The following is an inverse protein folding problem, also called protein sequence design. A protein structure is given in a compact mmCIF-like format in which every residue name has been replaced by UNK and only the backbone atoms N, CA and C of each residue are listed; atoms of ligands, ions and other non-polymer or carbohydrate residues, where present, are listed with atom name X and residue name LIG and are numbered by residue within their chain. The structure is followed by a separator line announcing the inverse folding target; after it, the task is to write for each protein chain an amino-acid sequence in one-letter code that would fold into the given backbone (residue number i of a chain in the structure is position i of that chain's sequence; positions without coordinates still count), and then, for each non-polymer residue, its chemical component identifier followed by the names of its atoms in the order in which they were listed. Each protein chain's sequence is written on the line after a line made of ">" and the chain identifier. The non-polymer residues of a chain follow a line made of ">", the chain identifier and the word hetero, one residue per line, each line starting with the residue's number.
data_IF_753546586840
#
_entry.id   IF_753546586840
#
_cell.length_a   1.000
_cell.length_b   1.000
_cell.length_c   1.000
_cell.angle_alpha   90.00
_cell.angle_beta   90.00
_cell.angle_gamma   90.00
#
_symmetry.space_group_name_H-M   'P 1'
#
loop_
_entity.id
_entity.type
_entity.pdbx_description
1 polymer ?
#
# COMPACT_ATOMS: atom_id res chain seq x y z
N UNK A 1 -48.00 -9.58 -6.81
CA UNK A 1 -46.97 -8.63 -6.48
C UNK A 1 -45.47 -9.57 -6.63
N UNK A 2 -44.74 -9.94 -7.70
CA UNK A 2 -43.57 -10.25 -7.66
C UNK A 2 -42.31 -9.57 -7.46
N UNK A 3 -42.12 -9.84 -6.13
CA UNK A 3 -40.79 -9.30 -5.39
C UNK A 3 -39.39 -9.47 -6.71
N UNK A 4 -39.28 -9.12 -7.33
CA UNK A 4 -38.15 -9.16 -8.14
C UNK A 4 -36.94 -9.05 -6.64
N UNK A 5 -36.40 -10.12 -6.02
CA UNK A 5 -35.66 -10.09 -5.30
C UNK A 5 -34.10 -9.73 -6.15
N UNK A 6 -33.38 -8.89 -6.11
CA UNK A 6 -32.22 -8.32 -6.78
C UNK A 6 -31.73 -9.85 -6.49
N UNK A 7 -30.73 -9.52 -7.74
CA UNK A 7 -29.86 -10.57 -8.07
C UNK A 7 -28.74 -10.94 -6.93
N UNK A 8 -28.76 -12.08 -6.20
CA UNK A 8 -27.36 -12.21 -5.40
C UNK A 8 -26.38 -11.65 -5.80
N UNK A 9 -25.17 -10.99 -5.51
CA UNK A 9 -23.98 -10.15 -6.23
C UNK A 9 -23.00 -11.54 -5.75
N UNK A 10 -21.98 -11.87 -6.37
CA UNK A 10 -21.40 -12.76 -6.46
C UNK A 10 -19.89 -12.14 -6.71
N UNK A 11 -18.99 -12.83 -6.07
CA UNK A 11 -17.81 -11.87 -5.84
C UNK A 11 -16.78 -13.07 -5.88
N UNK A 12 -15.69 -13.24 -6.91
CA UNK A 12 -14.45 -13.40 -6.53
C UNK A 12 -13.04 -12.84 -6.26
N UNK A 13 -12.26 -13.33 -5.26
CA UNK A 13 -11.33 -12.52 -4.79
C UNK A 13 -10.00 -14.02 -5.12
N UNK A 14 -9.08 -13.19 -6.18
CA UNK A 14 -8.24 -13.84 -6.55
C UNK A 14 -6.75 -13.47 -6.01
N UNK A 15 -5.55 -14.31 -5.32
CA UNK A 15 -4.45 -13.81 -4.59
C UNK A 15 -3.65 -14.25 -5.07
N UNK A 16 -2.26 -14.28 -5.40
CA UNK A 16 -1.17 -14.21 -5.45
C UNK A 16 -0.54 -14.98 -4.18
N UNK A 17 -0.31 -16.24 -4.14
CA UNK A 17 0.56 -16.75 -2.85
C UNK A 17 1.92 -16.12 -2.49
N UNK A 18 2.14 -15.94 -1.47
CA UNK A 18 3.74 -15.62 -1.00
C UNK A 18 4.20 -14.13 -2.21
N UNK A 19 3.31 -13.56 -2.74
CA UNK A 19 3.60 -12.91 -4.33
C UNK A 19 5.26 -12.50 -4.55
N UNK A 20 5.51 -11.90 -3.71
CA UNK A 20 7.36 -11.45 -3.63
C UNK A 20 7.81 -12.35 -4.43
N UNK A 21 8.06 -13.36 -3.18
CA UNK A 21 8.86 -14.75 -3.72
C UNK A 21 8.61 -15.68 -4.01
N UNK A 22 6.98 -15.36 -5.09
CA UNK A 22 6.47 -16.38 -5.96
C UNK A 22 7.19 -15.40 -7.46
N UNK A 23 7.72 -14.34 -7.46
CA UNK A 23 7.84 -13.47 -8.05
C UNK A 23 9.28 -13.94 -8.40
N UNK A 24 9.92 -13.99 -7.20
CA UNK A 24 11.55 -14.20 -7.29
C UNK A 24 12.27 -15.74 -8.08
N UNK A 25 10.96 -16.45 -7.34
CA UNK A 25 10.90 -18.35 -7.80
C UNK A 25 10.71 -18.54 -9.60
N UNK A 26 9.60 -17.52 -9.84
CA UNK A 26 9.81 -17.54 -11.42
C UNK A 26 11.14 -17.38 -12.29
N UNK A 27 11.54 -16.04 -11.53
CA UNK A 27 13.41 -16.16 -12.40
C UNK A 27 14.06 -16.77 -11.88
N UNK A 28 13.95 -17.22 -10.70
CA UNK A 28 15.21 -18.17 -9.94
C UNK A 28 14.70 -19.69 -9.56
N UNK A 29 14.54 -20.41 -10.32
CA UNK A 29 13.55 -21.94 -9.72
C UNK A 29 14.12 -22.72 -8.51
N UNK A 30 15.55 -21.93 -8.98
CA UNK A 30 16.31 -23.04 -7.47
C UNK A 30 16.22 -22.65 -6.21
N UNK A 31 15.04 -21.48 -5.89
CA UNK A 31 14.79 -21.46 -4.65
C UNK A 31 13.29 -22.14 -4.71
N UNK A 32 12.64 -22.91 -5.32
CA UNK A 32 11.45 -23.96 -5.14
C UNK A 32 12.37 -24.63 -4.13
N UNK A 33 11.43 -24.93 -2.55
CA UNK A 33 11.74 -25.72 -1.56
C UNK A 33 12.84 -24.92 -0.76
N UNK A 34 12.76 -24.09 -1.04
CA UNK A 34 14.05 -23.37 0.04
C UNK A 34 13.39 -21.90 0.50
N UNK A 35 13.62 -22.10 2.31
CA UNK A 35 13.39 -21.01 2.78
C UNK A 35 13.48 -19.48 2.19
N UNK A 36 12.67 -18.62 1.86
CA UNK A 36 13.09 -17.20 1.19
C UNK A 36 12.18 -16.27 1.99
N UNK A 37 12.81 -15.11 1.95
CA UNK A 37 12.06 -13.87 2.63
C UNK A 37 12.29 -12.83 1.47
N UNK A 38 11.57 -11.94 1.53
CA UNK A 38 11.53 -10.62 0.57
C UNK A 38 11.64 -9.72 1.67
N UNK A 39 13.14 -8.57 1.49
CA UNK A 39 12.90 -7.66 2.93
C UNK A 39 11.93 -6.29 2.29
N UNK A 40 11.87 -5.61 3.19
CA UNK A 40 11.21 -4.52 3.40
C UNK A 40 12.10 -3.21 2.43
N UNK A 41 11.70 -2.46 1.91
CA UNK A 41 12.96 -1.19 2.01
C UNK A 41 13.74 -0.79 3.15
N UNK A 42 15.39 -0.60 2.54
CA UNK A 42 16.44 -0.71 3.21
C UNK A 42 16.64 -2.09 4.09
N UNK A 43 16.33 -3.00 3.55
CA UNK A 43 16.46 -4.69 4.36
C UNK A 43 16.05 -4.20 5.49
N UNK A 44 15.49 -3.61 6.16
CA UNK A 44 15.08 -3.75 7.75
C UNK A 44 13.99 -4.99 8.16
N UNK A 45 13.02 -5.61 7.48
CA UNK A 45 12.35 -6.25 8.04
C UNK A 45 11.36 -7.67 6.87
N UNK A 46 11.22 -8.61 6.91
CA UNK A 46 10.72 -9.66 6.55
C UNK A 46 9.15 -9.10 5.39
N UNK A 47 8.69 -8.36 4.55
CA UNK A 47 7.39 -7.99 3.84
C UNK A 47 6.66 -9.60 3.02
N UNK A 48 7.67 -10.47 3.09
CA UNK A 48 7.48 -11.71 2.05
C UNK A 48 8.02 -12.77 2.57
N UNK A 49 7.04 -14.17 2.88
CA UNK A 49 8.04 -15.40 3.04
C UNK A 49 7.13 -16.49 2.60
N UNK A 50 8.46 -17.00 2.06
CA UNK A 50 7.87 -18.70 1.30
C UNK A 50 7.11 -19.23 2.63
N UNK A 51 6.61 -20.39 1.84
CA UNK A 51 6.29 -21.79 3.19
C UNK A 51 6.97 -22.20 4.02
N UNK A 52 7.98 -21.95 3.09
CA UNK A 52 9.13 -23.05 3.85
C UNK A 52 9.86 -22.20 5.11
N UNK A 53 10.01 -20.70 4.57
CA UNK A 53 10.11 -19.80 5.79
C UNK A 53 9.35 -19.45 6.84
N UNK A 54 8.07 -19.46 6.87
CA UNK A 54 6.85 -19.60 7.69
C UNK A 54 6.96 -20.87 8.51
N UNK A 55 6.95 -22.11 7.81
CA UNK A 55 7.63 -23.23 8.95
C UNK A 55 8.96 -23.11 10.08
N UNK A 56 9.85 -22.38 9.40
CA UNK A 56 10.77 -21.66 10.35
C UNK A 56 10.28 -20.85 11.63
N UNK A 57 8.96 -20.38 11.53
CA UNK A 57 8.48 -19.29 12.68
C UNK A 57 8.94 -18.40 12.46
N UNK A 58 9.05 -17.99 11.22
CA UNK A 58 9.33 -16.16 10.80
C UNK A 58 8.22 -15.24 10.13
N UNK A 59 8.03 -14.55 11.25
CA UNK A 59 6.72 -13.75 11.50
C UNK A 59 6.74 -12.59 9.90
N UNK A 60 5.60 -12.19 10.13
CA UNK A 60 5.40 -10.84 8.83
C UNK A 60 6.16 -9.89 9.69
N UNK A 61 6.70 -8.77 9.17
CA UNK A 61 7.30 -7.62 9.40
C UNK A 61 8.62 -7.84 10.47
N UNK A 62 9.07 -9.22 10.83
CA UNK A 62 10.15 -9.55 12.05
C UNK A 62 11.59 -8.62 11.05
N UNK A 63 11.95 -8.25 12.04
CA UNK A 63 13.62 -7.71 12.00
C UNK A 63 14.30 -8.92 11.30
N UNK A 64 15.17 -7.68 10.07
CA UNK A 64 16.13 -8.87 9.61
C UNK A 64 17.47 -9.64 10.29
N UNK A 65 17.60 -8.11 11.21
CA UNK A 65 18.68 -8.95 12.36
C UNK A 65 18.38 -9.57 12.93
N UNK A 66 17.15 -10.24 13.49
CA UNK A 66 16.38 -11.02 14.20
C UNK A 66 16.72 -12.62 13.34
N UNK A 67 16.37 -12.75 12.12
CA UNK A 67 16.41 -13.72 11.61
C UNK A 67 17.85 -14.30 10.30
N UNK A 68 18.54 -13.13 10.57
CA UNK A 68 20.08 -13.20 9.73
C UNK A 68 20.76 -14.48 10.29
N UNK A 69 20.49 -14.75 10.93
CA UNK A 69 21.80 -16.31 11.39
C UNK A 69 20.76 -17.66 10.78
N UNK A 70 19.49 -17.17 10.29
CA UNK A 70 19.20 -18.63 9.99
C UNK A 70 19.45 -19.30 8.52
N UNK A 71 20.73 -17.79 7.92
CA UNK A 71 20.72 -18.25 6.14
C UNK A 71 21.85 -19.38 6.72
N UNK A 72 22.78 -18.98 7.57
CA UNK A 72 23.71 -20.43 7.54
C UNK A 72 23.42 -21.34 8.26
N UNK A 73 22.03 -21.34 9.13
CA UNK A 73 21.09 -22.77 9.66
C UNK A 73 20.67 -23.16 9.15
N UNK A 74 19.69 -23.05 8.19
CA UNK A 74 18.74 -23.53 7.89
C UNK A 74 18.60 -23.19 6.36
N UNK A 75 19.91 -22.22 5.41
CA UNK A 75 19.52 -21.98 4.23
C UNK A 75 18.59 -20.85 4.14
N UNK A 76 18.40 -20.02 4.50
CA UNK A 76 17.42 -19.16 4.24
C UNK A 76 18.02 -17.95 3.23
N UNK A 77 17.03 -17.49 2.53
CA UNK A 77 17.98 -16.76 1.53
C UNK A 77 16.37 -15.24 1.59
N UNK A 78 17.54 -14.01 1.83
CA UNK A 78 17.01 -13.30 1.45
C UNK A 78 17.18 -12.16 0.13
N UNK A 79 15.92 -11.65 -0.30
CA UNK A 79 16.14 -10.72 -1.46
C UNK A 79 15.78 -9.25 -0.96
N UNK A 80 16.55 -8.42 -1.31
CA UNK A 80 15.79 -6.70 -1.04
C UNK A 80 14.94 -6.70 -1.96
N UNK A 81 13.71 -6.09 -1.95
CA UNK A 81 12.54 -5.82 -2.52
C UNK A 81 12.61 -5.30 -3.64
N UNK A 82 12.35 -5.74 -5.17
CA UNK A 82 12.47 -5.53 -6.34
C UNK A 82 10.93 -5.05 -7.32
N UNK A 83 10.60 -3.75 -6.14
CA UNK A 83 9.10 -3.21 -6.47
C UNK A 83 9.03 -2.96 -7.80
N UNK A 84 9.94 -2.80 -8.90
CA UNK A 84 9.55 -3.06 -10.40
C UNK A 84 9.38 -4.15 -10.81
N UNK A 85 9.72 -5.11 -10.61
CA UNK A 85 9.58 -6.51 -10.89
C UNK A 85 7.95 -7.26 -10.29
N UNK A 86 7.59 -6.84 -9.26
CA UNK A 86 6.82 -7.52 -8.73
C UNK A 86 5.42 -6.52 -9.45
N UNK A 87 5.56 -5.30 -9.32
CA UNK A 87 4.58 -4.36 -10.43
C UNK A 87 4.34 -4.81 -11.77
N UNK A 88 5.19 -5.32 -12.77
CA UNK A 88 5.39 -5.85 -13.63
C UNK A 88 4.46 -7.14 -13.53
N UNK A 89 4.46 -8.02 -12.61
CA UNK A 89 4.34 -9.39 -12.45
C UNK A 89 2.57 -9.40 -11.85
N UNK A 90 2.46 -8.15 -11.19
CA UNK A 90 1.04 -7.41 -10.63
C UNK A 90 0.59 -7.27 -12.21
N UNK A 91 0.55 -6.38 -12.76
CA UNK A 91 0.41 -5.81 -13.96
C UNK A 91 -0.38 -7.50 -15.12
N UNK A 92 0.93 -8.15 -15.41
CA UNK A 92 0.43 -9.46 -16.03
C UNK A 92 -0.69 -10.17 -15.35
N UNK A 93 -0.46 -10.28 -13.99
CA UNK A 93 -1.81 -11.20 -13.23
C UNK A 93 -2.73 -10.58 -13.56
N UNK A 94 -3.16 -9.20 -13.28
CA UNK A 94 -4.08 -8.43 -12.82
C UNK A 94 -5.19 -8.54 -14.43
N UNK A 95 -4.17 -7.97 -15.68
CA UNK A 95 -4.48 -8.33 -17.25
C UNK A 95 -5.12 -9.75 -17.52
N UNK A 96 -4.07 -11.08 -17.23
CA UNK A 96 -4.90 -11.92 -17.02
C UNK A 96 -6.57 -12.44 -16.81
N UNK A 97 -6.66 -11.51 -15.29
CA UNK A 97 -7.34 -12.20 -14.45
C UNK A 97 -9.11 -11.16 -14.89
N UNK A 98 -8.46 -10.05 -15.48
CA UNK A 98 -9.89 -9.00 -16.65
C UNK A 98 -10.33 -9.98 -17.95
N UNK A 99 -9.80 -11.31 -18.01
CA UNK A 99 -10.57 -11.72 -18.93
C UNK A 99 -11.66 -13.00 -18.54
N UNK A 100 -11.47 -12.78 -17.15
CA UNK A 100 -12.51 -13.62 -16.54
C UNK A 100 -13.75 -13.53 -16.20
N UNK A 101 -14.00 -11.69 -16.06
CA UNK A 101 -15.22 -11.34 -15.22
C UNK A 101 -15.13 -9.63 -16.14
N UNK A 102 -16.85 -9.68 -16.00
CA UNK A 102 -16.77 -8.15 -17.09
C UNK A 102 -16.27 -6.96 -16.58
N UNK A 103 -16.26 -7.00 -14.89
CA UNK A 103 -15.98 -6.43 -13.69
C UNK A 103 -14.62 -6.72 -13.25
N UNK A 104 -13.31 -5.60 -12.47
CA UNK A 104 -12.54 -6.17 -11.59
C UNK A 104 -12.14 -5.11 -10.96
N UNK A 105 -11.53 -5.19 -9.53
CA UNK A 105 -10.65 -4.25 -8.90
C UNK A 105 -9.35 -5.15 -8.38
N UNK A 106 -8.49 -4.13 -8.93
CA UNK A 106 -7.56 -4.44 -8.41
C UNK A 106 -7.28 -4.10 -7.47
N UNK A 107 -7.67 -4.51 -5.82
CA UNK A 107 -7.28 -4.48 -4.56
C UNK A 107 -6.00 -3.88 -3.76
N UNK A 108 -4.87 -4.86 -4.46
CA UNK A 108 -3.50 -4.55 -4.15
C UNK A 108 -2.49 -5.26 -5.23
N UNK A 109 -1.35 -5.49 -4.76
CA UNK A 109 -0.39 -5.78 -5.82
C UNK A 109 -0.72 -7.14 -6.13
N UNK A 110 -1.53 -7.78 -5.49
CA UNK A 110 -0.98 -9.43 -5.01
C UNK A 110 -2.68 -9.71 -4.75
N UNK A 111 -3.82 -9.03 -4.99
CA UNK A 111 -5.42 -9.26 -4.73
C UNK A 111 -5.86 -8.80 -5.84
N UNK A 112 -7.06 -9.06 -6.44
CA UNK A 112 -7.59 -8.81 -6.87
C UNK A 112 -9.32 -9.22 -7.02
N UNK A 113 -10.34 -8.56 -6.99
CA UNK A 113 -11.61 -8.89 -7.06
C UNK A 113 -12.32 -8.76 -8.23
N UNK A 114 -13.21 -10.39 -8.73
CA UNK A 114 -14.16 -10.26 -9.50
C UNK A 114 -15.22 -10.03 -9.17
N UNK A 115 -15.92 -9.22 -10.64
CA UNK A 115 -17.80 -9.57 -10.45
C UNK A 115 -18.18 -10.70 -11.45
N UNK A 116 -18.70 -11.83 -10.16
CA UNK A 116 -19.52 -12.95 -10.88
C UNK A 116 -20.67 -13.13 -11.20
N UNK A 117 -21.56 -11.79 -10.68
CA UNK A 117 -22.86 -11.77 -10.29
C UNK A 117 -23.45 -11.73 -12.10
N UNK A 118 -24.51 -12.51 -12.33
CA UNK A 118 -25.30 -12.72 -13.56
C UNK A 118 -24.33 -13.60 -14.18
N UNK A 119 -23.05 -14.22 -13.87
CA UNK A 119 -22.78 -15.13 -14.81
C UNK A 119 -23.19 -16.89 -14.65
N UNK A 120 -23.61 -17.62 -15.74
CA UNK A 120 -24.14 -18.67 -15.48
C UNK A 120 -23.24 -19.79 -15.67
N UNK A 121 -22.16 -20.21 -14.59
CA UNK A 121 -20.95 -21.01 -14.83
C UNK A 121 -21.06 -21.62 -13.24
N UNK A 122 -20.12 -22.52 -13.22
CA UNK A 122 -19.58 -23.48 -12.44
C UNK A 122 -18.32 -22.02 -12.10
N UNK A 123 -18.56 -22.12 -10.91
CA UNK A 123 -18.00 -21.04 -10.38
C UNK A 123 -16.62 -21.49 -9.39
N UNK A 124 -16.02 -23.32 -9.09
CA UNK A 124 -15.33 -23.70 -8.69
C UNK A 124 -14.64 -23.69 -9.69
N UNK A 125 -15.08 -24.46 -10.87
CA UNK A 125 -14.61 -24.84 -11.86
C UNK A 125 -13.64 -23.44 -12.56
N UNK A 126 -14.37 -22.45 -12.55
CA UNK A 126 -13.82 -21.42 -12.81
C UNK A 126 -12.38 -20.91 -12.04
N UNK A 127 -12.48 -20.76 -10.65
CA UNK A 127 -11.63 -20.52 -10.08
C UNK A 127 -10.43 -21.86 -10.24
N UNK A 128 -10.74 -23.10 -10.26
CA UNK A 128 -9.82 -23.84 -10.73
C UNK A 128 -8.71 -23.56 -12.40
N UNK A 129 -9.74 -22.87 -13.24
CA UNK A 129 -9.27 -22.54 -14.51
C UNK A 129 -8.45 -21.50 -14.19
N UNK A 130 -8.81 -20.31 -13.63
CA UNK A 130 -8.37 -18.96 -13.24
C UNK A 130 -6.51 -19.61 -12.62
N UNK A 131 -6.81 -20.77 -11.52
CA UNK A 131 -5.72 -20.66 -11.00
C UNK A 131 -4.50 -21.49 -12.17
N UNK A 132 -4.99 -22.14 -13.07
CA UNK A 132 -3.75 -22.91 -13.74
C UNK A 132 -3.70 -22.01 -14.69
N UNK A 133 -4.23 -21.26 -15.60
CA UNK A 133 -3.61 -20.43 -16.39
C UNK A 133 -3.26 -18.75 -16.19
N UNK A 134 -3.39 -18.65 -14.82
CA UNK A 134 -2.22 -17.49 -14.27
C UNK A 134 -1.01 -18.05 -13.59
N UNK A 135 -0.74 -20.01 -13.22
CA UNK A 135 0.53 -20.29 -12.87
C UNK A 135 1.01 -20.40 -14.02
N UNK A 136 0.35 -21.47 -15.40
CA UNK A 136 0.88 -21.82 -16.85
C UNK A 136 1.59 -20.49 -17.26
N UNK A 137 0.67 -19.23 -17.36
CA UNK A 137 1.17 -17.86 -17.89
C UNK A 137 2.62 -16.98 -17.50
N UNK A 138 2.25 -16.96 -16.03
CA UNK A 138 2.99 -15.69 -15.53
C UNK A 138 3.97 -16.85 -14.27
N UNK A 139 3.57 -17.81 -14.15
CA UNK A 139 4.42 -18.79 -12.62
C UNK A 139 3.91 -18.69 -11.47
N UNK A 140 2.91 -17.99 -11.03
CA UNK A 140 2.42 -17.56 -10.25
C UNK A 140 1.64 -18.27 -9.34
N UNK A 141 1.55 -18.92 -8.65
CA UNK A 141 0.36 -19.49 -7.63
C UNK A 141 -0.40 -18.84 -7.14
N UNK A 142 -1.73 -19.12 -7.14
CA UNK A 142 -3.04 -18.41 -6.77
C UNK A 142 -4.04 -19.37 -5.96
N UNK A 143 -4.83 -18.70 -4.83
CA UNK A 143 -5.99 -19.14 -4.19
C UNK A 143 -7.15 -18.42 -4.66
N UNK A 144 -8.25 -19.12 -4.55
CA UNK A 144 -9.80 -18.28 -5.29
C UNK A 144 -10.73 -18.30 -3.89
N UNK A 145 -11.19 -17.62 -3.56
CA UNK A 145 -12.13 -17.57 -2.71
C UNK A 145 -13.62 -16.45 -3.46
N UNK A 146 -14.77 -17.71 -3.38
CA UNK A 146 -16.09 -16.87 -3.85
C UNK A 146 -17.22 -16.73 -2.28
N UNK A 147 -17.48 -15.44 -2.93
CA UNK A 147 -18.96 -15.41 -1.27
C UNK A 147 -19.33 -14.43 -2.83
N UNK A 148 -20.61 -14.20 -1.66
CA UNK A 148 -21.75 -13.20 -1.81
C UNK A 148 -21.00 -11.57 -1.36
N UNK A 149 -20.13 -11.78 -0.69
CA UNK A 149 -19.78 -10.37 -0.77
C UNK A 149 -18.57 -10.66 -0.41
N UNK A 150 -17.90 -8.84 -0.66
CA UNK A 150 -16.09 -8.81 -0.12
C UNK A 150 -15.48 -9.34 0.61
N UNK A 151 -16.19 -9.63 1.72
CA UNK A 151 -15.82 -9.93 2.86
C UNK A 151 -15.72 -11.40 3.14
N UNK A 152 -16.72 -12.04 2.67
CA UNK A 152 -17.12 -13.68 2.70
C UNK A 152 -16.04 -14.10 1.78
N UNK A 153 -15.82 -13.48 0.05
CA UNK A 153 -14.71 -13.98 -0.63
C UNK A 153 -13.29 -14.17 -0.16
N UNK A 154 -13.17 -12.68 0.58
CA UNK A 154 -11.67 -12.66 1.36
C UNK A 154 -11.52 -14.09 2.67
N UNK A 155 -12.53 -14.18 3.16
CA UNK A 155 -13.05 -15.44 4.05
C UNK A 155 -13.17 -16.83 3.65
N UNK A 156 -13.44 -16.85 2.13
CA UNK A 156 -13.46 -17.91 1.44
C UNK A 156 -12.05 -18.47 0.92
N UNK A 157 -11.12 -17.04 0.16
CA UNK A 157 -9.60 -17.22 0.21
C UNK A 157 -8.86 -17.65 0.98
N UNK A 158 -8.84 -17.02 2.17
CA UNK A 158 -8.59 -17.87 4.03
C UNK A 158 -8.58 -19.13 4.48
N UNK A 159 -9.94 -19.82 4.06
CA UNK A 159 -9.87 -21.16 3.89
C UNK A 159 -9.41 -21.83 2.77
N UNK A 160 -9.28 -21.60 1.94
CA UNK A 160 -8.96 -21.99 0.03
C UNK A 160 -6.97 -21.99 0.82
N UNK A 161 -6.58 -21.11 1.53
CA UNK A 161 -4.94 -21.38 1.56
C UNK A 161 -4.92 -21.98 2.73
N UNK A 162 -5.69 -22.36 3.57
CA UNK A 162 -5.51 -22.84 5.27
C UNK A 162 -5.87 -24.07 5.18
N UNK A 163 -6.70 -24.84 3.78
CA UNK A 163 -7.16 -25.85 3.78
C UNK A 163 -7.24 -26.98 2.93
N UNK A 164 -6.17 -27.72 3.07
CA UNK A 164 -5.45 -28.70 1.64
C UNK A 164 -6.59 -29.11 0.93
N UNK A 165 -7.90 -29.62 1.58
CA UNK A 165 -8.98 -30.19 0.99
C UNK A 165 -9.62 -29.03 0.22
N UNK A 166 -9.65 -28.34 -0.03
CA UNK A 166 -9.81 -26.94 -0.77
C UNK A 166 -9.20 -26.83 -2.52
N UNK A 167 -8.70 -27.34 -2.10
CA UNK A 167 -7.11 -27.22 -3.48
C UNK A 167 -7.11 -26.08 -3.98
N UNK A 168 -6.89 -24.64 -2.66
CA UNK A 168 -6.83 -23.68 -3.08
C UNK A 168 -7.70 -23.05 -3.51
N UNK A 169 -9.05 -23.28 -3.96
CA UNK A 169 -10.18 -22.96 -3.94
C UNK A 169 -11.52 -23.13 -3.58
N UNK A 170 -12.16 -22.15 -2.72
CA UNK A 170 -13.59 -22.63 -1.80
C UNK A 170 -14.51 -21.39 -2.38
N UNK A 171 -15.69 -21.87 -2.80
CA UNK A 171 -17.14 -21.56 -3.08
C UNK A 171 -17.56 -21.60 -1.77
N UNK A 172 -17.77 -20.36 -1.03
CA UNK A 172 -18.93 -20.34 -0.27
C UNK A 172 -20.25 -20.67 -0.60
N UNK A 173 -20.65 -20.07 -2.10
CA UNK A 173 -21.96 -20.20 -2.64
C UNK A 173 -22.87 -21.15 -3.09
N UNK A 174 -21.63 -22.44 -3.42
CA UNK A 174 -22.19 -23.51 -3.33
C UNK A 174 -22.36 -24.41 -1.99
N UNK A 175 -22.11 -23.35 -1.38
CA UNK A 175 -22.20 -24.38 0.44
C UNK A 175 -24.02 -24.00 0.91
N UNK A 176 -24.37 -25.53 1.60
CA UNK A 176 -25.18 -25.14 2.46
C UNK A 176 -25.02 -23.86 3.70
N UNK A 177 -26.08 -23.39 4.12
CA UNK A 177 -25.95 -22.31 5.13
C UNK A 177 -25.11 -23.04 6.52
N UNK A 178 -25.62 -24.20 6.69
CA UNK A 178 -24.90 -25.29 8.04
C UNK A 178 -23.61 -25.82 7.66
N UNK A 179 -22.74 -25.88 6.71
CA UNK A 179 -21.65 -26.09 6.52
C UNK A 179 -20.73 -24.37 6.48
N UNK A 180 -21.14 -23.47 6.22
CA UNK A 180 -20.87 -22.47 5.76
C UNK A 180 -20.44 -21.97 7.30
N UNK A 181 -21.48 -22.09 8.26
CA UNK A 181 -21.48 -21.78 10.05
C UNK A 181 -20.25 -22.37 10.36
N UNK A 182 -20.34 -23.82 9.85
CA UNK A 182 -19.47 -24.69 10.71
C UNK A 182 -17.82 -23.58 10.63
N UNK A 183 -17.34 -23.74 8.73
CA UNK A 183 -16.34 -23.02 8.86
C UNK A 183 -16.03 -21.86 9.76
N UNK A 184 -16.99 -21.01 9.93
CA UNK A 184 -16.95 -19.55 10.28
C UNK A 184 -16.64 -19.73 11.80
N UNK A 185 -17.41 -20.67 12.59
CA UNK A 185 -17.05 -20.72 13.89
C UNK A 185 -15.88 -21.75 14.07
N UNK A 186 -15.00 -22.41 13.57
CA UNK A 186 -13.76 -22.71 13.38
C UNK A 186 -12.51 -21.56 13.24
N UNK A 187 -12.82 -20.31 12.83
CA UNK A 187 -12.04 -19.27 12.45
C UNK A 187 -12.53 -18.84 13.38
N UNK A 188 -11.20 -17.68 13.87
CA UNK A 188 -10.71 -16.91 15.21
C UNK A 188 -11.72 -15.54 14.21
N UNK A 189 -11.85 -14.65 15.22
CA UNK A 189 -12.73 -13.02 14.52
C UNK A 189 -11.34 -11.97 14.22
N UNK A 190 -10.00 -12.09 14.83
CA UNK A 190 -9.20 -11.93 14.27
C UNK A 190 -8.68 -11.88 12.64
N UNK A 191 -8.94 -13.30 12.11
CA UNK A 191 -9.04 -13.17 10.60
C UNK A 191 -9.93 -12.38 9.84
N UNK A 192 -10.95 -12.06 10.01
CA UNK A 192 -12.16 -11.29 9.53
C UNK A 192 -11.45 -10.10 9.34
N UNK A 193 -11.64 -9.87 7.60
CA UNK A 193 -11.05 -8.35 6.70
C UNK A 193 -11.45 -7.09 7.97
N UNK A 194 -10.18 -6.45 8.13
CA UNK A 194 -10.55 -5.39 8.57
C UNK A 194 -10.98 -5.54 10.33
N UNK A 195 -10.64 -6.40 10.94
CA UNK A 195 -10.42 -6.84 12.20
C UNK A 195 -9.10 -6.83 13.01
N UNK A 196 -8.49 -5.45 13.24
CA UNK A 196 -6.97 -5.55 13.43
C UNK A 196 -6.51 -5.90 15.27
N UNK A 197 -6.16 -5.77 15.63
CA UNK A 197 -5.66 -6.47 17.14
C UNK A 197 -6.29 -5.52 18.34
N UNK A 198 -6.49 -4.64 18.07
CA UNK A 198 -7.60 -3.86 19.23
C UNK A 198 -9.17 -4.06 19.03
N UNK A 199 -9.39 -4.34 18.30
CA UNK A 199 -10.57 -4.34 17.79
C UNK A 199 -11.10 -6.26 18.26
N UNK A 200 -9.94 -6.97 17.92
CA UNK A 200 -10.34 -8.49 18.70
C UNK A 200 -10.14 -8.59 20.03
N UNK A 201 -9.58 -7.66 20.35
CA UNK A 201 -9.73 -7.78 22.26
C UNK A 201 -10.55 -7.14 22.84
N UNK A 202 -11.59 -5.83 22.55
CA UNK A 202 -12.77 -5.55 22.48
C UNK A 202 -13.79 -6.69 22.11
N UNK A 203 -13.25 -6.94 21.20
CA UNK A 203 -14.80 -8.24 20.76
C UNK A 203 -14.06 -9.43 21.42
N UNK A 204 -13.39 -9.92 21.61
CA UNK A 204 -12.94 -11.37 22.90
C UNK A 204 -13.97 -10.54 24.51
N UNK A 205 -13.42 -9.65 24.80
CA UNK A 205 -14.28 -9.24 26.37
C UNK A 205 -15.79 -9.38 26.30
N UNK A 206 -16.55 -9.32 24.98
CA UNK A 206 -17.45 -9.26 24.58
C UNK A 206 -18.13 -10.98 24.37
N UNK A 207 -17.40 -11.82 24.49
CA UNK A 207 -17.62 -13.40 24.11
C UNK A 207 -17.68 -13.40 22.46
N UNK A 208 -17.20 -12.35 21.63
CA UNK A 208 -17.22 -12.39 19.89
C UNK A 208 -15.54 -13.29 19.82
N UNK A 209 -15.14 -14.74 19.90
CA UNK A 209 -14.72 -14.87 19.49
C UNK A 209 -14.13 -15.78 18.18
N UNK A 210 -14.87 -16.27 17.57
CA UNK A 210 -15.24 -16.94 16.39
C UNK A 210 -15.86 -16.07 14.76
N UNK A 211 -15.72 -15.76 13.88
CA UNK A 211 -16.37 -15.70 12.60
C UNK A 211 -17.71 -15.77 12.62
N UNK A 212 -18.57 -16.57 13.61
CA UNK A 212 -19.84 -16.78 13.72
C UNK A 212 -20.46 -16.08 14.54
N UNK A 213 -19.66 -16.35 15.64
CA UNK A 213 -20.54 -15.31 16.59
C UNK A 213 -20.41 -13.76 16.29
N UNK A 214 -19.36 -13.23 15.59
CA UNK A 214 -19.32 -11.44 14.85
C UNK A 214 -20.43 -11.92 13.96
N UNK A 215 -20.64 -12.80 12.92
CA UNK A 215 -21.79 -12.96 12.09
C UNK A 215 -23.07 -12.73 12.62
N UNK A 216 -23.58 -13.44 13.78
CA UNK A 216 -24.98 -13.66 14.80
C UNK A 216 -25.07 -12.30 15.57
N UNK A 217 -23.97 -11.59 15.99
CA UNK A 217 -24.05 -10.15 16.67
C UNK A 217 -25.42 -9.26 15.76
N UNK A 218 -25.98 -8.41 16.87
CA UNK A 218 -26.31 -7.84 16.51
C UNK A 218 -25.78 -6.56 15.63
N UNK A 219 -26.05 -6.09 14.60
CA UNK A 219 -25.15 -5.06 14.02
C UNK A 219 -25.38 -3.57 14.21
N UNK A 220 -26.80 -3.07 14.97
CA UNK A 220 -26.83 -2.04 15.64
C UNK A 220 -26.18 -1.53 16.63
N UNK A 221 -26.22 -2.95 17.94
CA UNK A 221 -25.23 -2.55 19.17
C UNK A 221 -23.96 -2.44 18.92
N UNK A 222 -23.53 -3.54 17.37
CA UNK A 222 -22.07 -3.12 17.14
C UNK A 222 -21.53 -1.70 16.45
N UNK A 223 -22.89 -1.28 15.66
CA UNK A 223 -22.49 -0.03 14.86
C UNK A 223 -21.98 0.67 16.18
N UNK A 224 -23.46 1.09 17.31
CA UNK A 224 -23.45 1.80 18.37
C UNK A 224 -22.05 1.81 19.01
N UNK A 225 -21.63 0.47 19.60
CA UNK A 225 -20.01 0.18 20.55
C UNK A 225 -18.54 0.58 19.46
N UNK A 226 -18.33 0.02 18.47
CA UNK A 226 -17.28 0.43 17.79
C UNK A 226 -17.78 1.85 16.58
N UNK A 227 -18.49 0.91 15.26
CA UNK A 227 -18.46 1.46 13.82
C UNK A 227 -19.82 1.24 12.52
N UNK A 228 -19.89 2.37 12.07
CA UNK A 228 -20.50 1.48 10.97
C UNK A 228 -19.54 0.49 10.21
N UNK A 229 -18.66 0.79 10.65
CA UNK A 229 -17.50 -0.53 9.62
C UNK A 229 -18.04 -1.75 9.83
N UNK A 230 -18.04 -2.01 11.37
CA UNK A 230 -18.59 -3.19 12.22
C UNK A 230 -19.59 -3.93 11.73
N UNK A 231 -20.76 -2.84 11.47
CA UNK A 231 -21.73 -3.28 11.51
C UNK A 231 -21.91 -3.83 10.04
N UNK A 232 -21.21 -2.77 9.02
CA UNK A 232 -20.78 -3.67 7.31
C UNK A 232 -20.44 -4.95 7.49
N UNK A 233 -19.64 -4.62 8.23
CA UNK A 233 -18.86 -5.90 7.98
C UNK A 233 -19.33 -7.64 8.80
N UNK A 234 -20.56 -7.36 9.55
CA UNK A 234 -21.57 -8.61 10.07
C UNK A 234 -22.77 -8.42 8.74
N UNK A 235 -23.37 -7.47 7.98
CA UNK A 235 -24.47 -7.78 6.54
C UNK A 235 -22.94 -8.21 5.46
N UNK A 236 -22.00 -8.02 5.36
CA UNK A 236 -21.16 -8.94 4.97
C UNK A 236 -20.97 -10.07 4.61
N UNK A 237 -20.66 -10.44 6.13
CA UNK A 237 -20.56 -12.19 6.83
C UNK A 237 -21.91 -12.99 6.22
N UNK A 238 -23.04 -12.37 6.34
CA UNK A 238 -24.61 -13.02 6.15
C UNK A 238 -24.58 -12.71 4.90
N UNK A 239 -23.66 -12.29 3.17
CA UNK A 239 -23.68 -12.03 2.09
C UNK A 239 -24.36 -11.22 1.72
N UNK A 240 -24.71 -9.88 2.67
CA UNK A 240 -25.66 -8.99 2.24
C UNK A 240 -24.48 -7.92 1.72
N UNK A 241 -23.64 -7.79 0.15
CA UNK A 241 -22.97 -7.06 0.21
C UNK A 241 -23.25 -5.61 0.08
N UNK A 242 -22.23 -5.11 1.01
CA UNK A 242 -22.22 -3.59 1.65
C UNK A 242 -21.33 -2.79 0.91
N UNK A 243 -20.02 -3.29 0.18
CA UNK A 243 -19.17 -2.87 -0.48
C UNK A 243 -19.31 -3.01 -2.18
N UNK A 244 -19.39 -2.26 -2.98
CA UNK A 244 -19.40 -2.30 -4.11
C UNK A 244 -18.00 -2.59 -5.07
N UNK A 245 -17.43 -3.27 -5.95
CA UNK A 245 -16.40 -2.85 -6.89
C UNK A 245 -16.08 -1.56 -7.01
N UNK A 246 -14.78 -1.36 -6.74
CA UNK A 246 -14.38 0.11 -7.06
C UNK A 246 -13.86 -0.25 -8.85
N UNK A 247 -14.61 0.21 -10.03
CA UNK A 247 -14.14 0.33 -10.79
C UNK A 247 -12.81 1.10 -11.68
N UNK A 248 -12.77 2.34 -10.84
CA UNK A 248 -11.44 3.24 -11.02
C UNK A 248 -11.18 3.42 -9.46
N UNK A 249 -9.84 3.46 -8.96
CA UNK A 249 -9.15 3.73 -7.90
C UNK A 249 -9.37 5.15 -7.58
N UNK A 250 -10.03 5.81 -6.86
CA UNK A 250 -10.67 7.21 -6.59
C UNK A 250 -8.82 8.01 -6.42
N UNK A 251 -9.01 8.75 -6.42
CA UNK A 251 -7.79 10.08 -5.86
C UNK A 251 -7.12 9.91 -4.77
N UNK A 252 -6.15 9.73 -4.64
CA UNK A 252 -5.49 9.76 -3.54
C UNK A 252 -5.78 11.35 -2.59
N UNK A 253 -6.22 11.03 -1.38
CA UNK A 253 -6.43 12.27 -0.45
C UNK A 253 -5.45 12.41 0.31
N UNK A 254 -3.96 11.75 0.49
CA UNK A 254 -2.72 11.93 0.92
C UNK A 254 -1.62 11.45 0.13
N UNK A 255 -0.57 11.81 0.22
CA UNK A 255 0.83 11.23 -0.53
C UNK A 255 1.97 11.23 0.46
N UNK A 256 2.60 10.37 0.83
CA UNK A 256 2.95 9.89 1.81
C UNK A 256 4.79 9.25 1.15
N UNK A 257 5.74 10.10 1.56
CA UNK A 257 7.42 9.85 1.20
C UNK A 257 7.93 9.91 2.13
N UNK A 258 8.41 8.61 2.79
CA UNK A 258 8.95 8.30 4.04
C UNK A 258 9.92 7.17 3.84
N UNK A 259 11.26 7.07 4.58
CA UNK A 259 12.10 5.84 4.71
C UNK A 259 12.72 5.53 5.76
N UNK A 260 12.93 4.92 6.54
CA UNK A 260 14.24 4.95 7.37
C UNK A 260 15.13 4.99 7.16
N UNK A 261 16.54 5.13 7.60
CA UNK A 261 17.36 5.44 7.41
C UNK A 261 18.29 3.79 7.88
N UNK A 262 19.29 3.59 7.02
CA UNK A 262 20.50 2.31 7.11
C UNK A 262 21.05 2.94 7.84
N UNK A 263 21.20 3.85 8.24
CA UNK A 263 22.29 4.41 9.73
C UNK A 263 21.76 5.55 10.10
N UNK A 264 21.84 5.25 11.46
CA UNK A 264 21.35 6.62 12.45
C UNK A 264 21.76 8.05 12.14
N UNK A 265 20.81 8.78 11.87
CA UNK A 265 21.18 10.51 11.03
C UNK A 265 20.82 11.71 11.99
N UNK A 266 22.04 12.22 12.74
CA UNK A 266 22.30 13.14 13.63
C UNK A 266 22.23 14.42 13.22
N UNK A 267 22.59 14.99 12.26
CA UNK A 267 23.02 16.19 11.45
C UNK A 267 21.67 16.73 10.69
N UNK A 268 21.27 17.64 10.95
CA UNK A 268 20.27 18.41 10.22
C UNK A 268 20.29 18.50 9.13
N UNK A 269 21.62 18.96 8.10
CA UNK A 269 21.98 19.14 6.81
C UNK A 269 21.33 17.40 6.57
N UNK A 270 21.60 16.05 6.53
CA UNK A 270 21.52 15.15 6.20
C UNK A 270 19.70 14.71 6.28
N UNK A 271 19.19 15.34 7.34
CA UNK A 271 18.02 15.08 7.43
C UNK A 271 16.97 16.02 6.13
N UNK A 272 17.82 17.43 5.69
CA UNK A 272 17.16 18.43 4.82
C UNK A 272 17.75 17.53 3.10
N UNK A 273 18.40 16.76 3.17
CA UNK A 273 18.31 16.09 2.37
C UNK A 273 17.53 15.08 1.55
N UNK A 274 17.26 14.20 2.79
CA UNK A 274 16.30 13.14 2.98
C UNK A 274 15.03 14.03 2.63
N UNK A 275 14.51 14.95 3.27
CA UNK A 275 13.12 15.66 3.22
C UNK A 275 12.98 16.33 1.66
N UNK A 276 13.80 17.05 0.87
CA UNK A 276 14.07 17.53 -0.05
C UNK A 276 13.70 16.13 -0.87
N UNK A 277 14.22 15.00 -1.13
CA UNK A 277 14.56 13.92 -1.47
C UNK A 277 12.89 13.83 -1.67
N UNK A 278 12.54 13.12 -0.64
CA UNK A 278 11.20 12.67 -0.56
C UNK A 278 9.89 13.64 -0.70
N UNK A 279 10.08 14.86 -0.32
CA UNK A 279 9.41 16.11 -1.31
C UNK A 279 9.08 16.05 -2.39
N UNK A 280 9.97 16.05 -2.91
CA UNK A 280 10.33 15.85 -4.89
C UNK A 280 9.81 14.91 -5.20
N UNK A 281 9.59 13.73 -4.88
CA UNK A 281 9.28 12.42 -5.05
C UNK A 281 7.54 12.48 -4.57
N UNK A 282 7.21 13.23 -3.80
CA UNK A 282 5.70 12.91 -3.34
C UNK A 282 5.02 14.21 -4.71
N UNK A 283 5.97 15.69 -4.47
CA UNK A 283 5.47 16.48 -5.58
C UNK A 283 5.19 15.81 -7.43
N UNK A 284 6.40 15.27 -7.15
CA UNK A 284 6.21 14.11 -8.77
C UNK A 284 4.92 13.48 -9.16
N UNK A 285 4.69 12.71 -8.09
CA UNK A 285 3.10 12.04 -7.79
C UNK A 285 2.40 12.71 -7.65
N UNK A 286 1.85 13.76 -6.39
CA UNK A 286 1.23 15.08 -7.02
C UNK A 286 0.76 15.37 -8.22
N UNK A 287 1.49 15.41 -9.14
CA UNK A 287 1.79 16.06 -10.43
C UNK A 287 1.07 14.75 -11.64
N UNK A 288 1.49 13.87 -11.43
CA UNK A 288 1.15 12.61 -12.14
C UNK A 288 -0.63 12.66 -11.99
N UNK A 289 -1.11 13.03 -10.90
CA UNK A 289 -2.43 12.54 -10.65
C UNK A 289 -3.33 13.93 -10.86
N UNK A 290 -2.61 14.67 -11.46
CA UNK A 290 -3.22 16.30 -11.87
C UNK A 290 -3.39 17.20 -10.81
N UNK A 291 -3.06 16.79 -9.46
CA UNK A 291 -3.82 17.68 -8.26
C UNK A 291 -2.94 18.74 -7.62
N UNK A 292 -3.15 19.33 -6.82
CA UNK A 292 -2.58 20.19 -5.94
C UNK A 292 -2.77 19.75 -4.33
N UNK A 293 -1.97 20.28 -3.79
CA UNK A 293 -1.95 20.34 -1.66
C UNK A 293 -1.55 21.57 -1.48
N UNK A 294 -2.54 21.70 -0.25
CA UNK A 294 -2.84 22.45 0.68
C UNK A 294 -2.25 22.51 1.72
N UNK A 295 -1.24 21.61 2.29
CA UNK A 295 -1.15 21.39 3.19
C UNK A 295 -0.01 20.24 3.24
N UNK A 296 1.10 20.62 3.80
CA UNK A 296 2.75 19.23 3.98
C UNK A 296 2.65 19.38 5.37
N UNK A 297 3.14 18.10 5.85
CA UNK A 297 3.38 17.26 7.33
C UNK A 297 4.74 16.70 6.94
N UNK A 298 5.59 17.13 7.73
CA UNK A 298 6.50 16.45 7.91
C UNK A 298 6.89 16.13 9.17
N UNK A 299 7.84 14.91 9.32
CA UNK A 299 7.95 13.92 10.70
C UNK A 299 9.50 13.23 10.99
N UNK A 300 9.77 13.72 11.76
CA UNK A 300 11.12 12.52 11.92
C UNK A 300 11.30 12.01 13.16
N UNK A 301 11.54 10.64 13.98
CA UNK A 301 11.80 10.00 14.55
C UNK A 301 13.12 8.83 14.90
N UNK A 302 13.16 9.08 16.27
CA UNK A 302 14.51 7.51 16.67
C UNK A 302 13.48 6.75 16.45
N UNK A 303 14.68 5.63 17.05
CA UNK A 303 14.04 3.91 16.88
C UNK A 303 13.23 3.60 17.84
N UNK A 304 12.17 2.81 17.61
CA UNK A 304 11.31 2.63 19.32
C UNK A 304 11.71 1.56 19.79
N UNK A 305 12.77 0.91 18.85
CA UNK A 305 13.10 -0.52 19.23
C UNK A 305 14.53 -0.50 20.37
N UNK A 306 14.93 0.85 20.34
CA UNK A 306 16.78 1.03 21.24
C UNK A 306 15.59 1.67 22.74
N UNK A 307 16.66 0.72 23.85
CA UNK A 307 16.48 0.98 25.17
C UNK A 307 17.69 1.48 25.73
N UNK A 308 18.59 1.92 24.91
CA UNK A 308 19.83 2.46 25.60
C UNK A 308 19.69 4.29 25.42
N UNK A 309 18.34 4.41 24.37
CA UNK A 309 17.91 6.22 24.29
C UNK A 309 16.71 6.11 24.40
N UNK A 310 16.15 7.18 24.77
CA UNK A 310 14.77 8.13 25.01
C UNK A 310 14.20 8.33 23.46
N UNK A 311 13.06 7.47 23.34
CA UNK A 311 12.74 7.59 21.85
C UNK A 311 12.01 9.48 21.78
N UNK A 312 12.22 9.74 20.68
CA UNK A 312 12.02 11.30 20.03
C UNK A 312 11.07 10.79 18.55
N UNK A 313 9.80 10.81 18.93
CA UNK A 313 9.24 11.02 17.39
C UNK A 313 8.33 12.82 17.52
N UNK A 314 8.67 13.45 16.35
CA UNK A 314 8.09 15.20 16.30
C UNK A 314 7.44 14.81 14.65
N UNK A 315 6.14 15.50 14.27
CA UNK A 315 5.97 15.90 13.45
C UNK A 315 4.73 16.97 13.10
N UNK A 316 5.19 18.27 12.30
CA UNK A 316 4.56 18.92 12.01
C UNK A 316 3.94 19.39 10.76
N UNK A 317 2.54 19.70 10.94
CA UNK A 317 1.70 20.29 9.57
C UNK A 317 1.73 21.50 9.19
N UNK A 318 1.92 22.15 8.19
CA UNK A 318 2.35 23.84 7.52
C UNK A 318 0.93 23.82 6.48
N UNK A 319 0.21 24.86 6.73
CA UNK A 319 -0.60 25.03 5.25
C UNK A 319 0.30 25.62 4.51
N UNK A 320 -0.32 25.57 3.32
CA UNK A 320 0.01 26.16 2.01
C UNK A 320 -0.55 27.67 1.87
N UNK A 321 -0.09 28.62 1.56
CA UNK A 321 -0.94 30.01 1.49
C UNK A 321 -1.77 29.78 0.15
N UNK A 322 -1.45 28.99 -1.09
CA UNK A 322 -1.76 28.52 -2.33
C UNK A 322 -2.34 27.46 -2.25
N UNK A 323 -2.79 26.70 -2.71
CA UNK A 323 -2.45 25.08 -2.87
C UNK A 323 -1.65 25.12 -4.38
N UNK A 324 -0.81 24.39 -4.17
CA UNK A 324 0.61 23.53 -5.19
C UNK A 324 0.92 22.12 -5.32
N UNK A 325 1.21 22.48 -6.26
CA UNK A 325 1.95 21.30 -7.07
C UNK A 325 3.77 21.51 -7.34
N UNK A 326 4.30 22.90 -6.93
CA UNK A 326 5.42 23.34 -7.50
C UNK A 326 6.53 23.26 -6.53
N UNK A 327 7.36 22.08 -6.68
CA UNK A 327 8.48 21.27 -5.99
C UNK A 327 9.07 22.21 -4.99
N UNK A 328 9.42 23.44 -5.57
CA UNK A 328 10.08 24.53 -4.85
C UNK A 328 9.52 24.81 -3.88
N UNK A 329 8.08 25.28 -3.76
CA UNK A 329 7.43 25.54 -2.70
C UNK A 329 7.32 24.65 -1.60
N UNK A 330 6.79 23.35 -2.10
CA UNK A 330 6.77 22.46 -1.13
C UNK A 330 7.95 22.19 -0.37
N UNK A 331 8.92 22.01 -0.99
CA UNK A 331 10.29 21.39 -0.22
C UNK A 331 10.67 22.74 1.23
N UNK A 332 10.41 24.21 0.23
CA UNK A 332 10.52 25.25 1.59
C UNK A 332 9.63 25.12 2.81
N UNK A 333 8.62 24.39 2.37
CA UNK A 333 7.49 24.47 3.17
C UNK A 333 7.86 23.47 4.48
N UNK A 334 8.14 22.29 3.71
CA UNK A 334 8.94 21.03 4.19
C UNK A 334 9.91 21.27 5.17
N UNK A 335 11.24 21.75 4.61
CA UNK A 335 11.93 22.33 5.59
C UNK A 335 11.68 23.37 6.85
N UNK A 336 10.91 24.06 6.25
CA UNK A 336 10.35 25.09 7.61
C UNK A 336 10.12 23.85 8.52
N UNK A 337 9.31 23.08 8.26
CA UNK A 337 8.58 22.26 9.09
C UNK A 337 9.49 21.66 10.06
N UNK A 338 10.58 20.88 9.34
CA UNK A 338 11.82 19.99 9.51
C UNK A 338 12.42 21.05 10.48
N UNK A 339 12.85 22.13 10.18
CA UNK A 339 13.64 23.04 11.41
C UNK A 339 12.94 23.52 12.45
N UNK A 340 11.64 23.24 12.73
CA UNK A 340 10.90 23.39 13.51
C UNK A 340 10.51 22.19 14.64
N UNK A 341 10.99 21.30 14.18
CA UNK A 341 10.77 19.72 14.80
C UNK A 341 12.13 19.22 15.16
N UNK A 342 13.39 19.57 14.78
CA UNK A 342 14.80 18.82 14.46
C UNK A 342 15.10 19.18 16.06
N UNK A 343 15.74 18.45 16.67
CA UNK A 343 16.47 18.49 18.09
C UNK A 343 17.84 18.33 18.10
N UNK A 344 19.20 18.33 18.09
CA UNK A 344 20.19 18.62 17.99
C UNK A 344 20.62 17.26 19.39
N UNK A 345 21.80 16.24 19.22
CA UNK A 345 21.75 14.95 19.92
C UNK A 345 20.55 13.85 19.67
N UNK A 346 19.79 14.34 19.07
CA UNK A 346 19.27 12.32 18.44
C UNK A 346 19.38 11.74 17.84
N UNK A 347 19.14 10.74 17.92
CA UNK A 347 19.81 9.42 16.69
C UNK A 347 18.22 9.11 15.80
N UNK A 348 18.22 9.74 14.92
CA UNK A 348 17.33 9.80 13.81
C UNK A 348 16.84 8.46 12.64
N UNK A 349 16.26 7.94 13.22
CA UNK A 349 16.22 6.47 12.12
C UNK A 349 15.54 7.19 11.05
N UNK A 350 14.09 7.38 11.18
CA UNK A 350 13.17 7.76 9.67
C UNK A 350 12.81 9.00 9.90
N UNK A 351 12.54 9.38 8.55
CA UNK A 351 12.06 10.76 8.27
C UNK A 351 11.11 10.63 7.08
N UNK A 352 10.10 11.82 7.24
CA UNK A 352 9.02 11.50 6.16
C UNK A 352 8.23 12.13 5.83
N UNK A 353 7.63 12.91 4.57
CA UNK A 353 6.96 13.64 4.20
C UNK A 353 5.36 13.31 3.74
N UNK A 354 4.34 14.45 3.98
CA UNK A 354 2.83 13.67 3.64
C UNK A 354 2.15 14.88 2.77
N UNK A 355 2.06 14.83 1.71
CA UNK A 355 0.78 15.90 1.10
C UNK A 355 -0.17 15.71 1.69
N UNK A 356 -0.67 16.46 1.92
CA UNK A 356 -2.76 16.70 2.32
C UNK A 356 -3.40 17.88 2.04
N UNK A 357 -4.66 17.13 1.96
CA UNK A 357 -5.76 18.44 1.53
C UNK A 357 -5.65 18.40 0.28
N UNK A 358 -5.26 17.40 -0.47
CA UNK A 358 -5.27 17.19 -2.05
C UNK A 358 -6.37 17.67 -2.78
N UNK A 359 -6.26 18.05 -3.71
CA UNK A 359 -7.54 18.64 -4.69
C UNK A 359 -6.88 18.64 -5.88
N UNK A 360 -7.96 17.93 -6.98
CA UNK A 360 -7.92 18.16 -8.57
C UNK A 360 -7.19 19.65 -8.77
N UNK A 361 -6.19 20.07 -9.69
CA UNK A 361 -5.91 21.07 -10.28
C UNK A 361 -6.63 21.98 -11.17
N UNK A 362 -6.98 22.96 -10.44
CA UNK A 362 -7.81 23.55 -10.83
C UNK A 362 -9.83 23.69 -10.33
N UNK A 363 -9.55 22.91 -9.74
CA UNK A 363 -10.84 23.04 -8.78
C UNK A 363 -11.15 24.17 -7.66
N UNK A 364 -11.43 24.88 -7.41
CA UNK A 364 -11.66 26.07 -6.92
C UNK A 364 -10.88 26.86 -6.24
N UNK A 365 -10.02 28.10 -7.67
CA UNK A 365 -9.77 28.94 -6.94
C UNK A 365 -11.33 29.69 -7.49
N UNK A 366 -12.38 29.86 -6.54
CA UNK A 366 -12.87 30.59 -5.74
C UNK A 366 -11.59 32.20 -5.87
N UNK A 367 -11.54 32.76 -6.64
CA UNK A 367 -10.66 33.80 -6.79
C UNK A 367 -10.98 35.05 -5.78
N UNK A 368 -10.51 35.19 -4.39
CA UNK A 368 -10.32 35.83 -3.52
C UNK A 368 -10.72 37.26 -3.98
N UNK A 369 -11.67 37.27 -3.53
CA UNK A 369 -12.19 38.77 -3.97
C UNK A 369 -11.69 39.91 -3.78
N UNK A 370 -10.37 39.89 -3.17
CA UNK A 370 -9.36 40.84 -2.99
C UNK A 370 -8.08 41.07 -4.04
N UNK A 371 -8.28 39.27 -4.88
CA UNK A 371 -6.92 39.73 -5.53
C UNK A 371 -7.38 40.04 -7.37
N UNK A 372 -8.26 40.55 -7.90
CA UNK A 372 -8.91 41.47 -8.49
C UNK A 372 -7.77 42.46 -9.20
N UNK A 373 -7.01 43.15 -8.64
CA UNK A 373 -5.66 43.68 -8.83
C UNK A 373 -4.40 43.54 -9.57
N UNK A 374 -4.46 41.96 -9.32
CA UNK A 374 -2.75 41.41 -9.73
C UNK A 374 -3.22 40.15 -10.84
N UNK A 375 -4.26 39.77 -11.36
CA UNK A 375 -4.30 38.69 -12.32
C UNK A 375 -3.37 38.54 -13.03
N UNK A 376 -2.98 39.52 -13.54
CA UNK A 376 -2.27 38.95 -15.13
C UNK A 376 -0.44 38.59 -14.85
N UNK A 377 0.46 39.34 -13.23
CA UNK A 377 1.28 38.98 -13.02
C UNK A 377 1.23 37.41 -11.65
N UNK A 378 0.17 37.04 -11.82
CA UNK A 378 0.28 35.81 -11.34
C UNK A 378 -0.45 34.54 -11.67
N UNK A 379 -0.79 34.87 -12.69
CA UNK A 379 -0.78 33.90 -14.06
C UNK A 379 0.10 33.77 -14.80
N UNK A 380 1.07 34.35 -15.56
CA UNK A 380 2.28 34.21 -15.72
C UNK A 380 3.34 33.88 -15.07
N UNK A 381 3.01 34.15 -13.89
CA UNK A 381 4.32 33.36 -13.03
C UNK A 381 4.28 32.06 -12.35
N UNK A 382 2.57 31.38 -12.53
CA UNK A 382 2.07 29.98 -12.44
C UNK A 382 2.41 29.49 -13.83
N UNK A 383 2.26 30.18 -14.78
CA UNK A 383 2.49 29.37 -16.17
C UNK A 383 3.85 29.52 -16.25
N UNK A 384 4.92 29.97 -15.62
CA UNK A 384 6.60 29.62 -16.01
C UNK A 384 6.66 28.31 -14.86
N UNK A 385 6.36 28.41 -13.48
CA UNK A 385 6.21 27.21 -12.74
C UNK A 385 5.71 25.83 -13.08
N UNK A 386 4.51 26.09 -13.92
CA UNK A 386 4.14 25.16 -14.80
C UNK A 386 5.40 24.25 -15.73
N UNK A 387 5.55 25.22 -16.14
CA UNK A 387 6.57 24.99 -17.54
C UNK A 387 7.93 23.82 -17.21
N UNK A 388 8.72 24.74 -15.77
CA UNK A 388 9.81 24.36 -15.24
C UNK A 388 9.44 22.69 -14.88
N UNK A 389 8.40 22.93 -13.86
CA UNK A 389 8.33 21.27 -13.47
C UNK A 389 7.97 20.32 -14.55
N UNK A 390 7.39 20.72 -15.79
CA UNK A 390 6.97 20.04 -16.75
C UNK A 390 8.27 19.46 -17.24
N UNK A 391 9.38 20.01 -17.37
CA UNK A 391 10.46 19.85 -18.08
C UNK A 391 11.48 19.20 -16.88
N UNK A 392 11.52 19.65 -15.69
CA UNK A 392 11.98 18.95 -14.75
C UNK A 392 11.69 17.37 -14.50
N UNK A 393 10.28 16.95 -14.87
CA UNK A 393 9.47 15.80 -14.60
C UNK A 393 10.04 15.28 -16.22
N UNK A 394 9.90 15.73 -17.10
CA UNK A 394 10.26 15.07 -18.89
C UNK A 394 11.55 14.76 -18.45
N UNK A 395 12.78 15.29 -18.06
CA UNK A 395 14.24 15.11 -17.67
C UNK A 395 14.08 13.86 -17.01
N UNK A 396 13.82 13.97 -16.00
CA UNK A 396 13.75 12.56 -15.16
C UNK A 396 13.00 11.31 -15.30
N UNK A 397 12.08 11.39 -16.67
CA UNK A 397 11.39 10.45 -17.63
C UNK A 397 12.32 9.98 -18.11
N UNK A 398 13.54 10.95 -19.05
CA UNK A 398 13.93 9.98 -19.92
C UNK A 398 15.39 10.01 -19.74
N UNK A 399 16.04 10.85 -18.29
CA UNK A 399 17.41 10.30 -17.95
C UNK A 399 17.42 9.58 -17.15
N UNK A 400 16.68 9.10 -16.20
CA UNK A 400 16.17 8.23 -15.07
C UNK A 400 15.76 9.06 -13.95
N UNK A 401 15.92 8.54 -12.76
CA UNK A 401 14.87 9.26 -11.27
C UNK A 401 15.63 10.07 -10.83
N UNK A 402 15.59 11.32 -10.64
CA UNK A 402 16.40 12.93 -9.52
C UNK A 402 17.38 12.93 -10.32
N UNK A 403 17.51 12.82 -11.72
CA UNK A 403 18.62 13.52 -12.65
C UNK A 403 18.42 14.81 -11.71
N UNK A 404 17.57 15.42 -12.36
CA UNK A 404 17.14 16.82 -11.78
C UNK A 404 16.31 16.97 -11.03
N UNK A 405 16.76 17.76 -10.14
CA UNK A 405 15.80 18.05 -8.05
C UNK A 405 16.26 19.32 -7.84
N UNK A 406 15.18 20.15 -7.28
CA UNK A 406 15.50 20.93 -6.57
C UNK A 406 16.57 20.93 -5.45
N UNK A 407 17.22 22.10 -5.70
CA UNK A 407 18.79 22.37 -4.68
C UNK A 407 18.40 22.71 -3.28
N UNK A 408 18.73 21.85 -2.24
CA UNK A 408 17.81 22.63 -1.05
C UNK A 408 19.08 22.59 -0.04
N UNK A 409 20.16 21.71 -0.75
CA UNK A 409 21.48 21.75 -0.15
C UNK A 409 22.38 21.08 -0.79
N UNK A 410 23.24 21.61 -1.78
CA UNK A 410 24.81 21.61 -2.00
C UNK A 410 25.75 22.35 -1.50
N UNK A 411 26.64 21.52 -0.52
CA UNK A 411 27.48 22.53 -0.17
C UNK A 411 28.38 22.51 -1.46
N UNK A 412 28.23 23.66 -2.90
CA UNK A 412 29.18 23.50 -3.36
C UNK A 412 30.63 23.36 -2.88
N UNK A 413 31.04 22.32 -2.77
CA UNK A 413 32.68 22.54 -2.29
C UNK A 413 33.62 23.77 -2.93
N UNK A 414 34.06 25.04 -2.14
CA UNK A 414 34.64 25.62 -2.82
C UNK A 414 35.17 25.90 -4.27
N UNK A 415 35.35 24.65 -4.74
CA UNK A 415 36.26 24.36 -5.79
C UNK A 415 35.74 23.58 -6.34
N UNK A 416 33.76 23.13 -6.64
CA UNK A 416 33.23 22.45 -7.64
C UNK A 416 32.53 23.33 -8.47
N UNK A 417 33.24 23.42 -9.90
CA UNK A 417 33.07 24.70 -11.18
C UNK A 417 31.73 24.08 -11.88
N UNK A 418 31.11 24.39 -12.90
CA UNK A 418 29.65 23.76 -13.49
C UNK A 418 30.32 22.63 -14.31
N UNK A 419 31.23 22.71 -14.75
CA UNK A 419 32.22 21.74 -15.53
C UNK A 419 32.59 20.56 -14.57
N UNK A 420 32.84 20.67 -13.60
CA UNK A 420 32.98 19.42 -12.89
C UNK A 420 31.46 18.27 -12.23
N UNK A 421 30.08 19.03 -12.30
CA UNK A 421 29.18 19.03 -12.69
C UNK A 421 28.39 18.10 -13.67
N UNK A 422 28.87 18.50 -14.94
CA UNK A 422 28.31 18.22 -16.12
C UNK A 422 29.48 16.94 -16.42
N UNK A 423 30.81 16.80 -15.88
CA UNK A 423 31.52 15.22 -16.49
C UNK A 423 30.88 14.62 -15.59
N UNK A 424 30.58 14.83 -13.88
CA UNK A 424 29.89 13.67 -13.45
C UNK A 424 28.82 13.04 -13.91
N UNK A 425 28.02 13.72 -14.49
CA UNK A 425 26.68 13.43 -15.32
C UNK A 425 26.62 12.80 -16.51
N UNK A 426 27.61 12.57 -17.08
CA UNK A 426 28.63 12.06 -17.99
C UNK A 426 29.08 11.02 -18.20
N UNK A 427 29.66 10.40 -16.49
CA UNK A 427 30.80 9.18 -16.67
C UNK A 427 30.06 7.85 -15.32
N UNK A 428 28.44 8.30 -15.39
CA UNK A 428 27.60 7.51 -14.27
C UNK A 428 26.66 7.28 -15.24
#
# INVERSE_FOLDING_TARGET
>A
MSTHALPKRTYALVDGNNFYVSCERVFNPRLEGVPVVVLSNNDGCAVARSQEAKALGISMGQPWFQIRHMERQYGLKAFSSNYELYADMSNRMMSILSTFAPKQEVYSIDECFLDLSGMNIDRSQLGQTIRHQVKQWIGIPTCVGIGHSKTQAKLANHIAKKRPEWNSVCDLTSLPETRINELMASIAVNEVWGIGRKLTEQLNALGIRSVLDLKRADPKTMQRKFSVVVERTIWELRGIACLSLEDINPPKQQIISSRSFGRAVTELHELKQAVTSYMSRAAEKLRKQGSVAQAVHVHIRTSPFREDKPYYGQGRTLPLITPTDDTRQLVKVALKGLEAIYQPGHDYQKAGVVLMDIQPKGAGQIGDLFSLTHENDTQAHENKADQVMRLMDGINAKMGKASIQPVSYTHLRAHETVLDLVCRLLLE
#
